data_IF_811903943035
#
_entry.id   IF_811903943035
#
_cell.length_a   1.000
_cell.length_b   1.000
_cell.length_c   1.000
_cell.angle_alpha   90.00
_cell.angle_beta   90.00
_cell.angle_gamma   90.00
#
_symmetry.space_group_name_H-M   'P 1'
#
loop_
_entity.id
_entity.type
_entity.pdbx_description
1 polymer ?
#
# COMPACT_ATOMS: atom_id res chain seq x y z
N UNK A 1 -5.34 14.65 -21.68
CA UNK A 1 -6.24 14.11 -20.87
C UNK A 1 -6.36 15.03 -19.76
N UNK A 2 -6.24 15.71 -19.11
CA UNK A 2 -6.76 16.97 -17.91
C UNK A 2 -7.08 15.40 -16.79
N UNK A 3 -6.59 15.16 -15.82
CA UNK A 3 -6.73 14.31 -14.72
C UNK A 3 -7.19 14.83 -13.34
N UNK A 4 -7.13 16.26 -13.38
CA UNK A 4 -6.57 17.06 -12.31
C UNK A 4 -8.11 17.66 -11.80
N UNK A 5 -8.63 17.29 -10.75
CA UNK A 5 -10.30 17.85 -10.19
C UNK A 5 -10.44 18.33 -9.22
N UNK A 6 -11.46 19.11 -8.89
CA UNK A 6 -11.26 19.67 -7.84
C UNK A 6 -11.59 19.14 -6.53
N UNK A 7 -10.90 19.24 -5.46
CA UNK A 7 -11.07 18.95 -4.09
C UNK A 7 -9.99 19.56 -2.87
N UNK A 8 -10.19 19.61 -1.74
CA UNK A 8 -9.66 20.05 -1.05
C UNK A 8 -9.60 19.16 -0.08
N UNK A 9 -9.60 17.68 0.07
CA UNK A 9 -8.93 16.73 0.88
C UNK A 9 -9.15 15.58 0.45
N UNK A 10 -8.54 14.46 0.60
CA UNK A 10 -7.74 13.49 0.13
C UNK A 10 -9.12 12.46 -0.18
N UNK A 11 -9.03 12.18 -0.94
CA UNK A 11 -10.39 11.48 -0.91
C UNK A 11 -10.57 9.95 -0.34
N UNK A 12 -11.67 9.26 0.13
CA UNK A 12 -11.95 7.78 0.59
C UNK A 12 -10.71 6.89 0.35
N UNK A 13 -11.19 6.58 -1.07
CA UNK A 13 -10.95 5.80 -2.20
C UNK A 13 -9.45 5.32 -2.24
N UNK A 14 -8.43 6.29 -1.75
CA UNK A 14 -6.81 6.38 -1.91
C UNK A 14 -6.22 7.07 -0.78
N UNK A 15 -7.40 7.48 0.05
CA UNK A 15 -6.68 8.12 1.22
C UNK A 15 -5.62 7.15 2.70
N UNK A 16 -6.22 6.03 2.62
CA UNK A 16 -4.63 5.14 3.60
C UNK A 16 -3.23 4.95 2.48
N UNK A 17 -3.60 5.26 0.91
CA UNK A 17 -2.35 4.93 0.40
C UNK A 17 -1.46 6.52 0.86
N UNK A 18 -2.15 7.66 0.86
CA UNK A 18 -1.92 8.82 0.92
C UNK A 18 -0.83 8.47 2.37
N UNK A 19 -1.61 8.36 3.82
CA UNK A 19 -1.43 8.78 4.59
C UNK A 19 -0.14 7.66 5.02
N UNK A 20 -0.38 6.33 4.48
CA UNK A 20 0.82 5.48 4.64
C UNK A 20 2.21 5.66 3.43
N UNK A 21 2.11 6.63 2.86
CA UNK A 21 2.79 7.42 1.90
C UNK A 21 4.16 8.35 2.66
N UNK A 22 3.06 9.23 3.33
CA UNK A 22 3.23 10.19 3.96
C UNK A 22 4.02 9.91 5.42
N UNK A 23 3.70 8.61 5.90
CA UNK A 23 4.45 8.11 6.87
C UNK A 23 5.54 7.40 6.09
N UNK A 24 5.54 6.84 4.96
CA UNK A 24 7.15 5.98 4.79
C UNK A 24 7.74 7.04 4.22
N UNK A 25 7.48 7.93 3.68
CA UNK A 25 9.20 8.84 3.16
C UNK A 25 9.21 10.04 4.16
N UNK A 26 8.38 10.10 5.26
CA UNK A 26 9.22 10.76 5.91
C UNK A 26 10.18 10.30 7.54
N UNK A 27 9.78 9.11 7.39
CA UNK A 27 10.40 7.73 8.39
C UNK A 27 11.94 7.22 7.71
N UNK A 28 11.45 7.49 5.70
CA UNK A 28 12.58 6.98 4.89
C UNK A 28 13.64 8.01 5.00
N UNK A 29 13.46 9.31 5.01
CA UNK A 29 14.58 10.40 5.23
C UNK A 29 15.12 10.89 6.08
N UNK A 30 14.73 10.67 7.53
CA UNK A 30 14.83 10.73 8.84
C UNK A 30 15.87 9.36 8.35
N UNK A 31 15.79 8.21 8.18
CA UNK A 31 16.57 7.70 8.38
C UNK A 31 17.62 6.96 6.50
N UNK A 32 18.02 8.00 6.18
CA UNK A 32 18.58 8.30 4.96
C UNK A 32 18.02 6.99 4.14
N UNK A 33 17.21 6.51 4.34
CA UNK A 33 17.10 5.61 3.25
C UNK A 33 15.66 6.24 1.68
N UNK A 34 16.43 7.12 0.95
CA UNK A 34 15.95 7.90 -0.50
C UNK A 34 15.00 6.88 -1.64
N UNK A 35 16.14 6.00 -1.33
CA UNK A 35 15.75 4.80 -2.81
C UNK A 35 14.40 4.13 -2.31
N UNK A 36 13.73 3.56 -1.08
CA UNK A 36 12.69 3.21 -0.30
C UNK A 36 11.22 4.39 -0.37
N UNK A 37 11.70 5.66 -0.14
CA UNK A 37 11.09 7.34 -0.10
C UNK A 37 10.77 6.96 -1.59
N UNK A 38 11.42 6.93 -2.67
CA UNK A 38 10.82 7.41 -4.19
C UNK A 38 10.42 6.03 -4.43
N UNK A 39 10.61 4.93 -3.90
CA UNK A 39 10.04 3.87 -4.70
C UNK A 39 8.63 3.69 -3.38
N UNK A 40 8.25 4.34 -2.45
CA UNK A 40 6.61 4.79 -2.05
C UNK A 40 6.32 5.95 -2.83
N UNK A 41 6.53 7.12 -3.37
CA UNK A 41 6.11 7.85 -4.08
C UNK A 41 5.83 7.39 -5.69
N UNK A 42 6.33 6.28 -6.26
CA UNK A 42 6.33 5.80 -7.84
C UNK A 42 4.96 4.79 -7.00
N UNK A 43 4.75 4.19 -5.83
CA UNK A 43 3.84 2.94 -5.40
C UNK A 43 2.57 3.82 -5.79
N UNK A 44 2.46 5.18 -4.66
CA UNK A 44 0.90 5.78 -4.70
C UNK A 44 0.64 6.54 -6.47
N UNK A 45 1.89 7.16 -7.28
CA UNK A 45 1.78 7.35 -8.34
C UNK A 45 0.89 6.99 -9.08
N UNK A 46 1.30 5.04 -9.04
CA UNK A 46 0.40 3.90 -9.75
C UNK A 46 -0.74 3.60 -9.30
N UNK A 47 -1.06 3.74 -7.66
CA UNK A 47 -2.69 4.20 -7.44
C UNK A 47 -3.36 5.36 -7.85
N UNK A 48 -2.82 6.29 -7.99
CA UNK A 48 -3.68 7.82 -8.47
C UNK A 48 -3.80 7.18 -9.97
N UNK A 49 -3.15 6.76 -10.59
CA UNK A 49 -3.12 6.23 -12.05
C UNK A 49 -4.11 5.59 -12.33
N UNK A 50 -4.23 4.16 -11.42
CA UNK A 50 -5.27 3.27 -11.05
C UNK A 50 -6.67 3.91 -11.31
N UNK A 51 -6.63 5.09 -10.60
CA UNK A 51 -8.24 5.74 -10.26
C UNK A 51 -8.53 6.51 -11.31
N UNK A 52 -7.21 7.06 -12.56
CA UNK A 52 -7.77 7.78 -13.50
C UNK A 52 -7.88 9.20 -13.24
N UNK A 53 -7.62 10.07 -11.93
CA UNK A 53 -8.30 11.09 -11.76
C UNK A 53 -7.21 11.44 -10.08
N UNK A 54 -6.98 12.64 -9.93
CA UNK A 54 -6.08 13.46 -8.86
C UNK A 54 -6.88 14.70 -8.54
N UNK A 55 -6.67 14.73 -7.31
CA UNK A 55 -7.72 15.98 -6.79
C UNK A 55 -6.67 17.26 -6.92
N UNK A 56 -6.81 18.24 -6.48
CA UNK A 56 -6.06 19.55 -5.98
C UNK A 56 -5.24 19.46 -4.70
N UNK A 57 -6.10 18.67 -3.86
CA UNK A 57 -5.42 18.09 -1.94
C UNK A 57 -4.13 17.54 -2.40
N UNK A 58 -4.81 16.06 -3.23
CA UNK A 58 -4.11 14.70 -3.64
C UNK A 58 -2.98 15.48 -4.07
N UNK A 59 -3.00 16.00 -4.80
CA UNK A 59 -1.89 16.73 -6.01
C UNK A 59 -1.03 17.59 -4.92
N UNK A 60 -1.30 18.48 -3.90
CA UNK A 60 -0.43 19.55 -3.29
C UNK A 60 0.37 18.47 -2.51
N UNK A 61 -0.28 17.59 -1.69
CA UNK A 61 0.28 16.65 -0.76
C UNK A 61 1.34 16.02 -1.45
N UNK A 62 1.12 15.17 -2.65
CA UNK A 62 1.82 14.73 -3.72
C UNK A 62 3.17 15.32 -3.75
N UNK A 63 3.08 16.98 -4.19
CA UNK A 63 4.21 17.76 -4.63
C UNK A 63 5.40 17.81 -3.34
N UNK A 64 4.52 18.16 -2.16
CA UNK A 64 4.97 18.53 -1.28
C UNK A 64 6.48 17.18 -0.54
N UNK A 65 5.64 15.98 -0.63
CA UNK A 65 6.19 14.81 -0.44
C UNK A 65 7.62 14.52 -1.31
N UNK A 66 7.52 14.79 -2.62
CA UNK A 66 8.28 15.07 -3.67
C UNK A 66 9.54 15.64 -3.43
N UNK A 67 9.37 17.29 -3.24
CA UNK A 67 10.08 18.48 -3.33
C UNK A 67 11.09 18.23 -2.79
N UNK A 68 11.70 17.36 -1.72
CA UNK A 68 13.18 16.94 -0.92
C UNK A 68 13.83 16.49 -2.31
N UNK A 69 13.34 15.59 -3.33
CA UNK A 69 13.96 15.14 -4.62
C UNK A 69 13.95 15.11 -5.63
N UNK A 70 12.88 15.91 -5.82
CA UNK A 70 12.89 17.08 -7.36
C UNK A 70 12.25 18.25 -7.49
N UNK A 71 13.24 19.36 -6.71
CA UNK A 71 12.68 20.63 -6.37
C UNK A 71 12.38 21.09 -7.30
N UNK A 72 12.94 21.38 -8.41
CA UNK A 72 12.42 22.32 -9.40
C UNK A 72 11.25 21.45 -10.32
N UNK A 73 11.03 20.65 -10.50
CA UNK A 73 9.40 19.95 -11.08
C UNK A 73 8.53 20.54 -9.72
N UNK A 74 8.65 20.67 -8.86
CA UNK A 74 7.70 20.42 -7.97
C UNK A 74 7.26 22.12 -7.94
N UNK A 75 8.49 23.01 -7.92
CA UNK A 75 8.51 24.17 -7.88
C UNK A 75 7.38 24.85 -9.06
N UNK A 76 7.48 24.00 -9.97
CA UNK A 76 7.05 24.46 -11.48
C UNK A 76 5.47 24.15 -11.16
N UNK A 77 5.47 22.92 -10.68
CA UNK A 77 4.05 22.43 -10.33
C UNK A 77 3.45 23.28 -9.39
N UNK A 78 3.84 23.58 -8.80
CA UNK A 78 3.11 24.01 -7.86
C UNK A 78 2.82 26.17 -8.20
N UNK A 79 3.96 26.47 -9.02
CA UNK A 79 3.49 27.63 -9.41
C UNK A 79 2.10 27.55 -10.17
N UNK A 80 2.30 26.50 -11.16
CA UNK A 80 1.29 26.58 -12.49
C UNK A 80 -0.01 26.08 -11.60
N UNK A 81 0.26 25.76 -10.53
CA UNK A 81 -1.45 25.13 -10.00
C UNK A 81 -2.16 26.79 -9.30
N UNK A 82 -0.92 27.74 -8.53
CA UNK A 82 -1.50 28.91 -7.86
C UNK A 82 -1.75 28.21 -6.97
N UNK A 83 -1.18 27.61 -6.26
CA UNK A 83 -1.67 27.11 -4.15
C UNK A 83 -1.25 28.37 -3.78
N UNK A 84 -0.70 29.01 -3.32
CA UNK A 84 -0.41 30.35 -2.88
C UNK A 84 1.01 30.93 -3.18
N UNK A 85 1.25 31.92 -2.52
CA UNK A 85 2.56 32.96 -2.77
C UNK A 85 3.55 32.50 -2.35
N UNK A 86 4.00 31.33 -1.52
CA UNK A 86 5.23 30.54 -1.15
C UNK A 86 5.80 29.78 -2.30
N UNK A 87 7.08 29.26 -1.83
CA UNK A 87 7.25 27.87 -2.36
C UNK A 87 6.55 26.45 -1.97
N UNK A 88 6.90 25.24 -2.45
CA UNK A 88 6.36 24.00 -2.11
C UNK A 88 7.85 23.83 -0.71
N UNK A 89 8.79 23.89 -0.71
CA UNK A 89 10.05 24.08 0.03
C UNK A 89 9.68 24.80 1.02
N UNK A 90 8.69 25.66 1.45
CA UNK A 90 8.42 26.41 2.47
C UNK A 90 6.92 26.35 2.91
N UNK A 91 6.50 24.90 2.54
CA UNK A 91 5.01 24.70 3.25
C UNK A 91 5.49 23.60 3.99
N UNK A 92 4.10 23.33 5.04
CA UNK A 92 4.19 22.41 6.05
C UNK A 92 4.68 21.25 5.79
N UNK A 93 5.41 19.89 6.21
CA UNK A 93 5.34 18.66 5.58
C UNK A 93 3.85 17.97 6.39
N UNK A 94 3.16 17.78 5.31
CA UNK A 94 2.34 17.26 5.71
C UNK A 94 2.32 15.97 6.95
N UNK A 95 1.33 15.45 7.79
CA UNK A 95 0.50 14.80 9.02
C UNK A 95 -0.06 13.59 8.32
N UNK A 96 0.00 12.15 9.52
CA UNK A 96 -0.42 11.20 9.17
C UNK A 96 -1.24 10.93 10.14
N UNK A 97 -2.49 9.93 9.85
CA UNK A 97 -3.26 9.30 10.98
C UNK A 97 -2.40 7.83 10.83
N UNK A 98 -2.20 7.14 11.70
CA UNK A 98 -1.88 6.01 11.96
C UNK A 98 -2.57 4.92 12.06
N UNK A 99 -4.34 5.36 12.06
CA UNK A 99 -5.89 4.75 12.07
C UNK A 99 -5.84 4.56 10.63
N UNK A 100 -5.68 5.34 9.43
CA UNK A 100 -5.46 5.69 8.44
C UNK A 100 -4.54 4.36 7.75
N UNK A 101 -3.58 4.71 7.93
CA UNK A 101 -2.47 3.38 7.99
C UNK A 101 -2.50 2.17 7.86
N UNK A 102 -4.06 1.33 8.26
CA UNK A 102 -4.03 0.20 8.31
C UNK A 102 -4.40 -0.15 7.25
N UNK A 103 -4.30 -1.41 6.66
CA UNK A 103 -4.76 -1.93 5.60
C UNK A 103 -6.25 -2.92 6.71
N UNK A 104 -7.32 -3.03 5.66
CA UNK A 104 -8.11 -3.68 5.87
C UNK A 104 -8.22 -4.85 5.70
N UNK A 105 -7.54 -5.29 4.61
CA UNK A 105 -7.40 -6.61 4.19
C UNK A 105 -6.16 -6.71 3.61
N UNK A 106 -5.46 -8.05 3.70
CA UNK A 106 -4.21 -8.59 3.50
C UNK A 106 -3.95 -9.25 2.67
N UNK A 107 -3.09 -9.67 2.00
CA UNK A 107 -2.74 -11.32 0.86
C UNK A 107 -1.98 -11.59 1.85
N UNK A 108 -2.47 -12.90 1.83
CA UNK A 108 -1.45 -14.06 2.19
C UNK A 108 -1.16 -14.93 1.19
N UNK A 109 0.04 -15.51 1.19
CA UNK A 109 0.63 -16.63 0.30
C UNK A 109 0.34 -17.79 1.39
N UNK A 110 -0.93 -18.88 0.48
CA UNK A 110 -0.87 -20.25 0.55
C UNK A 110 0.52 -20.96 0.24
N UNK A 111 0.94 -21.72 0.83
CA UNK A 111 1.73 -22.98 0.67
C UNK A 111 1.17 -24.05 0.79
N UNK A 112 2.26 -24.79 -0.19
CA UNK A 112 1.96 -26.59 0.09
C UNK A 112 2.89 -27.30 0.71
N UNK A 113 3.78 -27.68 1.34
CA UNK A 113 5.12 -28.25 1.49
C UNK A 113 6.29 -27.23 1.73
N UNK A 114 6.24 -25.98 1.81
CA UNK A 114 6.78 -24.60 1.19
C UNK A 114 6.93 -23.92 -0.09
N UNK A 115 5.91 -24.83 -0.77
CA UNK A 115 5.64 -24.18 -1.99
C UNK A 115 4.79 -23.34 -2.03
N UNK A 116 4.66 -21.97 -2.72
CA UNK A 116 3.82 -20.39 -3.19
C UNK A 116 3.26 -21.36 -4.07
N UNK A 117 1.68 -21.55 -3.72
CA UNK A 117 0.48 -22.29 -4.83
C UNK A 117 -0.74 -20.87 -4.84
N UNK A 118 -1.13 -20.48 -3.98
CA UNK A 118 -2.08 -19.67 -4.26
C UNK A 118 -1.74 -18.11 -3.40
N UNK A 119 -2.47 -17.51 -3.88
CA UNK A 119 -2.68 -16.08 -2.91
C UNK A 119 -4.24 -15.86 -2.34
N UNK A 120 -4.18 -15.64 -1.10
CA UNK A 120 -5.75 -15.00 -0.49
C UNK A 120 -5.93 -13.79 0.20
N UNK A 121 -7.04 -13.18 -0.76
CA UNK A 121 -6.82 -11.55 0.28
C UNK A 121 -7.76 -12.44 1.31
N UNK A 122 -7.44 -11.53 2.47
CA UNK A 122 -8.37 -11.93 3.90
C UNK A 122 -8.19 -10.52 4.81
N UNK A 123 -9.59 -10.60 5.77
CA UNK A 123 -9.45 -9.56 6.66
C UNK A 123 -8.08 -9.14 7.22
N UNK A 124 -7.00 -7.86 7.77
CA UNK A 124 -5.66 -8.42 8.53
C UNK A 124 -6.10 -8.55 9.87
N UNK A 125 -7.85 -8.48 10.64
CA UNK A 125 -7.89 -8.82 11.66
C UNK A 125 -8.19 -10.81 11.54
N UNK A 126 -7.76 -11.27 10.36
CA UNK A 126 -8.14 -12.89 9.94
C UNK A 126 -8.07 -13.60 11.38
N UNK A 127 -8.59 -14.15 12.02
CA UNK A 127 -8.15 -15.62 12.76
C UNK A 127 -7.12 -16.51 12.28
N UNK A 128 -6.22 -17.17 12.96
CA UNK A 128 -5.99 -18.49 12.81
C UNK A 128 -6.66 -19.56 11.87
N UNK A 129 -8.03 -19.91 12.34
CA UNK A 129 -8.57 -20.72 12.50
C UNK A 129 -9.64 -20.34 10.83
N UNK A 130 -9.75 -19.14 10.57
CA UNK A 130 -10.54 -18.60 9.73
C UNK A 130 -9.76 -18.66 8.31
N UNK A 131 -8.37 -18.03 8.51
CA UNK A 131 -7.08 -18.20 7.56
C UNK A 131 -6.95 -19.62 6.94
N UNK A 132 -6.55 -20.52 8.04
CA UNK A 132 -6.50 -21.81 7.51
C UNK A 132 -7.43 -22.86 6.66
N UNK A 133 -9.14 -22.20 7.03
CA UNK A 133 -9.86 -22.28 6.52
C UNK A 133 -10.45 -21.86 5.57
N UNK A 134 -9.97 -20.66 4.72
CA UNK A 134 -9.81 -20.08 3.43
C UNK A 134 -8.90 -20.52 3.01
N UNK A 135 -7.66 -20.73 3.50
CA UNK A 135 -6.90 -22.00 2.67
C UNK A 135 -7.21 -22.61 1.95
N UNK A 136 -7.74 -24.01 2.74
CA UNK A 136 -8.03 -25.00 2.47
C UNK A 136 -9.05 -24.88 1.54
N UNK A 137 -10.22 -23.57 1.60
CA UNK A 137 -11.19 -23.73 0.47
C UNK A 137 -10.83 -23.31 -0.80
N UNK A 138 -9.93 -22.71 -0.47
CA UNK A 138 -9.37 -22.24 -2.23
C UNK A 138 -8.70 -23.49 -2.93
N UNK A 139 -9.63 -23.69 -4.59
CA UNK A 139 -9.81 -24.50 -5.75
C UNK A 139 -8.32 -25.22 -5.50
N UNK A 140 -7.45 -24.57 -5.99
CA UNK A 140 -5.61 -24.84 -6.12
C UNK A 140 -5.55 -25.76 -4.79
N UNK A 141 -5.63 -25.22 -3.76
CA UNK A 141 -4.98 -25.73 -2.76
C UNK A 141 -5.62 -26.99 -2.28
N UNK A 142 -6.91 -27.25 -2.17
CA UNK A 142 -7.84 -28.25 -2.66
C UNK A 142 -7.43 -29.85 -2.95
N UNK A 143 -6.86 -29.23 -4.43
CA UNK A 143 -6.63 -30.01 -5.57
C UNK A 143 -5.26 -30.63 -5.09
N UNK A 144 -4.12 -29.93 -4.33
CA UNK A 144 -3.05 -30.15 -4.33
C UNK A 144 -2.87 -30.77 -3.05
N UNK A 145 -3.85 -31.02 -2.49
CA UNK A 145 -4.18 -31.74 -0.65
C UNK A 145 -5.16 -32.50 -0.87
N UNK A 146 -5.51 -33.11 -1.70
CA UNK A 146 -6.72 -34.14 -2.21
C UNK A 146 -5.64 -35.27 -2.35
N UNK A 147 -6.17 -36.24 -0.96
CA UNK A 147 -5.57 -37.58 -1.15
C UNK A 147 -4.06 -37.59 -0.49
N UNK A 148 -3.72 -36.28 0.17
CA UNK A 148 -2.81 -36.63 1.22
C UNK A 148 -3.08 -36.26 2.65
N UNK A 149 -2.39 -36.85 3.98
CA UNK A 149 -2.64 -36.30 4.78
C UNK A 149 -1.81 -35.36 5.23
N UNK A 150 -2.52 -34.15 5.86
CA UNK A 150 -1.95 -32.93 6.60
C UNK A 150 -1.26 -33.07 7.98
N UNK A 151 0.09 -32.97 7.57
CA UNK A 151 0.73 -33.07 8.82
C UNK A 151 0.70 -32.45 10.29
N UNK A 152 1.27 -31.09 9.36
CA UNK A 152 1.14 -29.56 9.87
C UNK A 152 0.22 -28.38 9.31
N UNK A 153 -0.27 -27.87 10.11
CA UNK A 153 -0.72 -26.16 9.71
C UNK A 153 -0.09 -25.14 10.68
N UNK A 154 0.86 -24.00 9.71
CA UNK A 154 1.09 -23.55 9.76
C UNK A 154 0.60 -21.90 9.49
N UNK A 155 0.49 -21.09 10.49
CA UNK A 155 -0.19 -19.43 9.98
C UNK A 155 1.04 -18.32 10.93
N UNK A 156 1.67 -17.96 9.40
CA UNK A 156 2.14 -16.48 9.88
C UNK A 156 1.21 -15.57 9.86
N UNK A 157 0.97 -14.52 10.76
CA UNK A 157 0.33 -13.88 11.01
C UNK A 157 0.52 -12.60 10.25
N UNK A 158 -0.27 -12.27 9.37
CA UNK A 158 -0.33 -11.56 8.12
C UNK A 158 0.65 -11.88 7.00
N UNK A 159 0.92 -12.80 7.03
CA UNK A 159 2.03 -13.04 6.04
C UNK A 159 2.01 -14.70 5.38
N UNK A 160 1.55 -15.67 5.79
CA UNK A 160 1.70 -16.96 4.65
C UNK A 160 0.60 -17.96 5.77
N UNK A 161 0.20 -18.89 5.07
CA UNK A 161 -0.45 -19.80 5.31
C UNK A 161 0.60 -21.35 4.59
N UNK A 162 1.48 -22.19 6.03
CA UNK A 162 1.96 -23.32 4.69
C UNK A 162 0.97 -24.19 5.44
N UNK A 163 0.80 -25.38 4.75
CA UNK A 163 0.11 -26.77 4.80
C UNK A 163 1.19 -27.65 4.61
N UNK A 164 1.40 -28.55 5.24
CA UNK A 164 2.68 -29.54 5.81
C UNK A 164 2.02 -30.84 5.10
N UNK A 165 1.43 -31.31 4.16
CA UNK A 165 0.92 -32.53 3.58
C UNK A 165 2.27 -33.64 2.88
N UNK A 166 1.97 -34.76 3.56
CA UNK A 166 2.28 -36.15 2.99
C UNK A 166 1.20 -36.83 2.40
N UNK A 167 1.64 -37.57 1.71
CA UNK A 167 1.30 -38.59 0.40
C UNK A 167 2.08 -39.03 0.16
#
# INVERSE_FOLDING_TARGET
QDILVPGNQIRPEIETAFHKTIKKVSGDIENLKFNTAIAALMSLLNEIAAKGTINREEMRIFTILLNPFAPHVTEEVWANLHYNDKMACQQEWPSYDEQKCKDAEIEIAVQVNGKVRARITLPTAVTKEDALSAAKANKKIAEEIAGKNLVKEIYVPGKLVNLVAKG
#
